data_IF_883517554554
#
_entry.id   IF_883517554554
#
_cell.length_a   1.000
_cell.length_b   1.000
_cell.length_c   1.000
_cell.angle_alpha   90.00
_cell.angle_beta   90.00
_cell.angle_gamma   90.00
#
_symmetry.space_group_name_H-M   'P 1'
#
loop_
_entity.id
_entity.type
_entity.pdbx_description
1 polymer ?
#
# COMPACT_ATOMS: atom_id res chain seq x y z
N UNK A 1 33.08 -34.30 60.85
CA UNK A 1 32.73 -33.28 59.93
C UNK A 1 31.48 -33.45 59.82
N UNK A 2 30.07 -32.86 59.58
CA UNK A 2 29.23 -33.20 58.68
C UNK A 2 28.86 -32.22 57.50
N UNK A 3 29.02 -33.08 56.05
CA UNK A 3 28.75 -32.30 55.13
C UNK A 3 27.18 -31.95 55.05
N UNK A 4 26.86 -30.64 55.35
CA UNK A 4 25.15 -30.61 54.83
C UNK A 4 24.94 -31.01 53.16
N UNK A 5 23.65 -31.82 53.79
CA UNK A 5 23.22 -32.27 51.92
C UNK A 5 22.87 -31.22 51.14
N UNK A 6 23.00 -29.91 51.20
CA UNK A 6 22.85 -28.94 50.08
C UNK A 6 24.29 -28.94 49.35
N UNK A 7 25.20 -29.67 49.54
CA UNK A 7 26.52 -29.90 48.84
C UNK A 7 26.15 -30.64 47.77
N UNK A 8 26.16 -31.78 48.30
CA UNK A 8 25.18 -32.93 47.46
C UNK A 8 24.89 -32.86 46.10
N UNK A 9 23.86 -31.82 46.56
CA UNK A 9 22.69 -31.66 45.51
C UNK A 9 23.47 -30.69 44.52
N UNK A 10 24.10 -29.83 44.64
CA UNK A 10 24.47 -29.17 43.60
C UNK A 10 25.75 -29.36 43.03
N UNK A 11 26.46 -30.71 43.28
CA UNK A 11 27.07 -31.38 42.58
C UNK A 11 26.36 -32.16 41.22
N UNK A 12 25.18 -32.64 41.97
CA UNK A 12 24.55 -33.18 41.01
C UNK A 12 23.96 -32.69 39.69
N UNK A 13 23.69 -31.27 39.93
CA UNK A 13 23.28 -30.29 39.41
C UNK A 13 23.89 -29.64 38.61
N UNK A 14 25.33 -29.48 38.54
CA UNK A 14 26.26 -29.63 38.07
C UNK A 14 26.55 -30.31 36.84
N UNK A 15 26.02 -31.54 36.20
CA UNK A 15 26.90 -32.71 35.61
C UNK A 15 25.36 -32.90 34.86
N UNK A 16 24.65 -32.18 34.49
CA UNK A 16 23.21 -32.43 33.90
C UNK A 16 22.67 -31.23 32.73
N UNK A 17 23.91 -30.68 32.16
CA UNK A 17 24.04 -29.12 31.33
C UNK A 17 25.15 -28.79 30.45
N UNK A 18 25.34 -30.33 29.50
CA UNK A 18 26.06 -30.29 28.55
C UNK A 18 26.25 -31.00 27.51
N UNK A 19 24.49 -30.81 27.75
CA UNK A 19 24.23 -31.40 25.95
C UNK A 19 23.21 -30.60 25.72
N UNK A 20 23.27 -28.97 25.23
CA UNK A 20 22.86 -27.93 24.97
C UNK A 20 22.91 -27.99 23.71
N UNK A 21 22.48 -28.57 22.78
CA UNK A 21 23.02 -29.07 21.23
C UNK A 21 23.54 -28.19 20.85
N UNK A 22 25.09 -28.59 19.96
CA UNK A 22 25.19 -28.00 19.45
C UNK A 22 24.17 -28.81 18.07
N UNK A 23 23.26 -28.31 17.92
CA UNK A 23 22.93 -28.27 16.39
C UNK A 23 23.54 -27.45 15.69
N UNK A 24 23.89 -28.53 14.66
CA UNK A 24 24.51 -28.10 13.27
C UNK A 24 24.00 -27.12 12.67
N UNK A 25 24.32 -25.91 11.90
CA UNK A 25 23.62 -25.00 11.57
C UNK A 25 23.27 -26.04 10.55
N UNK A 26 21.51 -26.14 10.56
CA UNK A 26 20.76 -26.29 9.33
C UNK A 26 21.48 -26.01 8.24
N UNK A 27 22.03 -26.72 7.42
CA UNK A 27 22.76 -25.99 6.05
C UNK A 27 21.56 -25.32 5.64
N UNK A 28 21.63 -23.57 5.72
CA UNK A 28 20.44 -23.11 4.95
C UNK A 28 20.20 -23.40 3.53
N UNK A 29 19.25 -23.29 3.11
CA UNK A 29 19.20 -23.42 1.55
C UNK A 29 20.06 -22.81 1.29
N UNK A 30 20.84 -23.36 -0.20
CA UNK A 30 21.75 -22.24 -0.97
C UNK A 30 20.87 -21.31 -1.40
N UNK A 31 21.36 -19.83 -1.20
CA UNK A 31 20.36 -18.97 -2.48
C UNK A 31 19.15 -18.80 -1.46
N UNK A 32 19.51 -18.64 -0.26
CA UNK A 32 18.44 -17.94 0.54
C UNK A 32 18.08 -16.53 0.71
N UNK A 33 17.02 -15.64 0.69
CA UNK A 33 16.54 -14.65 0.93
C UNK A 33 15.44 -14.39 2.51
N UNK A 34 15.93 -14.10 3.27
CA UNK A 34 14.91 -13.54 4.81
C UNK A 34 13.98 -12.87 4.51
N UNK A 35 12.75 -13.02 4.21
CA UNK A 35 11.60 -11.96 4.46
C UNK A 35 10.87 -11.88 5.64
N UNK A 36 10.90 -10.50 6.41
CA UNK A 36 10.18 -10.65 7.96
C UNK A 36 9.07 -9.51 7.32
N UNK A 37 8.02 -9.19 8.10
CA UNK A 37 6.97 -8.34 7.93
C UNK A 37 6.28 -7.59 9.22
N UNK A 38 6.48 -6.46 8.56
CA UNK A 38 6.35 -5.07 9.85
C UNK A 38 5.39 -4.23 9.90
N UNK A 39 3.94 -5.35 9.17
CA UNK A 39 2.40 -5.04 9.59
C UNK A 39 2.55 -3.29 8.93
N UNK A 40 2.74 -3.20 7.83
CA UNK A 40 2.73 -1.54 6.98
C UNK A 40 4.63 -1.39 6.97
N UNK A 41 4.60 0.15 6.65
CA UNK A 41 6.10 0.49 5.43
C UNK A 41 6.95 1.15 7.16
N UNK A 42 6.13 1.87 8.41
CA UNK A 42 5.92 2.92 9.26
C UNK A 42 7.82 2.23 9.74
N UNK A 43 7.72 1.30 10.33
CA UNK A 43 9.09 0.47 11.21
C UNK A 43 10.26 0.37 10.34
N UNK A 44 10.13 0.07 8.90
CA UNK A 44 11.23 0.18 8.27
C UNK A 44 12.26 0.43 7.98
N UNK A 45 11.87 2.29 8.25
CA UNK A 45 13.48 3.04 7.92
C UNK A 45 14.18 3.08 9.91
N UNK A 46 13.55 2.60 10.52
CA UNK A 46 14.07 2.87 11.70
C UNK A 46 14.72 1.28 12.06
N UNK A 47 14.42 -0.05 11.74
CA UNK A 47 15.04 -1.31 11.13
C UNK A 47 16.32 -0.91 10.70
N UNK A 48 16.27 -0.68 9.24
CA UNK A 48 17.24 -0.02 8.44
C UNK A 48 18.49 0.91 9.41
N UNK A 49 17.88 1.82 9.75
CA UNK A 49 18.89 2.49 10.67
C UNK A 49 19.59 1.61 12.07
N UNK A 50 19.03 0.83 12.20
CA UNK A 50 18.92 0.31 13.61
C UNK A 50 20.26 -1.15 13.06
N UNK A 51 20.26 -1.61 12.24
CA UNK A 51 20.93 -2.90 11.42
C UNK A 51 20.34 -3.95 11.88
N UNK A 52 18.77 -3.95 12.11
CA UNK A 52 17.86 -4.95 12.35
C UNK A 52 17.73 -5.76 11.09
N UNK A 53 17.84 -5.45 9.57
CA UNK A 53 17.29 -5.31 8.54
C UNK A 53 18.66 -4.57 7.69
N UNK A 54 18.37 -5.59 6.34
CA UNK A 54 19.96 -5.51 5.23
C UNK A 54 19.05 -4.36 4.19
N UNK A 55 17.34 -4.65 4.05
CA UNK A 55 17.28 -3.96 3.44
C UNK A 55 15.71 -4.10 3.74
N UNK A 56 14.50 -3.06 2.50
CA UNK A 56 13.02 -3.74 2.57
C UNK A 56 12.39 -2.95 1.48
N UNK A 57 11.34 -3.55 1.05
CA UNK A 57 10.78 -3.10 -0.01
C UNK A 57 9.49 -2.34 0.53
N UNK A 58 8.82 -1.33 0.07
CA UNK A 58 7.74 -0.44 0.37
C UNK A 58 7.12 0.07 -0.78
N UNK A 59 6.08 0.45 -0.40
CA UNK A 59 4.96 1.77 -1.08
C UNK A 59 5.74 3.37 -0.70
N UNK A 60 5.58 4.19 -2.22
CA UNK A 60 6.12 5.46 -1.71
C UNK A 60 5.20 5.99 -0.22
N UNK A 61 5.35 7.51 0.55
CA UNK A 61 7.06 7.89 0.24
C UNK A 61 8.12 7.33 0.68
N UNK A 62 7.59 6.12 1.41
CA UNK A 62 8.97 5.49 2.41
C UNK A 62 10.01 4.57 1.58
N UNK A 63 9.99 4.87 0.39
CA UNK A 63 10.68 4.58 -0.59
C UNK A 63 12.06 5.75 -0.56
N UNK A 64 11.39 6.89 -0.40
CA UNK A 64 12.67 8.24 0.01
C UNK A 64 12.94 8.24 0.89
N UNK A 65 12.62 7.94 1.82
CA UNK A 65 12.88 8.00 3.43
C UNK A 65 14.32 7.93 3.65
N UNK A 66 14.84 6.61 3.44
CA UNK A 66 15.76 5.87 3.58
C UNK A 66 17.17 6.82 3.02
N UNK A 67 16.98 7.00 1.12
CA UNK A 67 18.12 8.13 0.58
C UNK A 67 18.25 9.91 1.05
N UNK A 68 17.02 10.09 1.43
CA UNK A 68 17.04 11.53 2.23
C UNK A 68 17.89 11.41 3.49
N UNK A 69 17.32 10.20 4.31
CA UNK A 69 17.93 9.88 5.79
C UNK A 69 19.12 10.13 5.62
N UNK A 70 19.92 9.36 4.57
CA UNK A 70 21.59 9.14 4.65
C UNK A 70 21.56 7.52 4.91
N UNK A 71 20.42 7.09 5.40
CA UNK A 71 20.72 5.32 5.43
C UNK A 71 20.20 4.25 5.34
N UNK A 72 20.37 4.71 3.64
CA UNK A 72 20.11 3.48 2.63
C UNK A 72 19.89 4.11 1.08
N UNK A 73 19.79 3.65 0.24
CA UNK A 73 19.76 4.03 -1.44
C UNK A 73 18.99 3.37 -1.88
N UNK A 74 18.02 3.80 -2.83
CA UNK A 74 16.99 3.09 -3.96
C UNK A 74 17.81 1.64 -4.68
N UNK A 75 17.44 0.42 -4.41
CA UNK A 75 18.28 -0.06 -5.32
C UNK A 75 17.76 -0.40 -6.34
N UNK A 76 16.45 -0.36 -6.46
CA UNK A 76 15.42 -0.63 -7.59
C UNK A 76 13.93 -0.15 -7.81
N UNK A 77 13.31 0.67 -8.25
CA UNK A 77 11.98 0.69 -8.67
C UNK A 77 11.42 -0.20 -9.09
N UNK A 78 9.53 -0.59 -8.41
CA UNK A 78 9.09 -1.61 -8.93
C UNK A 78 8.98 -2.09 -10.70
N UNK A 79 8.35 -1.04 -11.09
CA UNK A 79 8.38 -1.36 -12.59
C UNK A 79 9.57 -1.76 -13.37
N UNK A 80 10.88 -2.26 -12.55
CA UNK A 80 12.03 -2.48 -12.95
C UNK A 80 12.79 -3.46 -12.32
N UNK A 81 11.99 -3.91 -11.35
CA UNK A 81 11.86 -5.47 -10.60
C UNK A 81 12.18 -6.74 -12.00
N UNK A 82 13.54 -7.87 -11.56
CA UNK A 82 13.14 -8.77 -12.42
C UNK A 82 11.98 -9.84 -12.66
N UNK A 83 11.40 -10.32 -13.46
CA UNK A 83 12.00 -10.35 -15.02
C UNK A 83 11.82 -9.00 -15.85
N UNK A 84 12.44 -8.68 -16.76
CA UNK A 84 12.65 -7.31 -17.20
C UNK A 84 10.93 -6.99 -17.82
N UNK A 85 10.87 -5.99 -17.70
CA UNK A 85 9.45 -5.37 -18.63
C UNK A 85 7.80 -6.20 -17.99
N UNK A 86 8.30 -7.14 -16.67
CA UNK A 86 6.92 -8.21 -16.49
C UNK A 86 6.79 -7.39 -15.17
N UNK A 87 6.24 -6.23 -14.50
CA UNK A 87 6.02 -5.10 -13.56
C UNK A 87 6.18 -3.37 -13.64
N UNK A 88 6.62 -3.69 -14.91
CA UNK A 88 6.14 -2.47 -15.85
C UNK A 88 4.82 -2.11 -15.61
N UNK A 89 4.37 -0.98 -15.27
CA UNK A 89 2.99 -0.27 -14.74
C UNK A 89 2.27 -1.09 -14.33
N UNK A 90 2.83 -2.00 -13.62
CA UNK A 90 1.99 -2.81 -12.67
C UNK A 90 0.97 -2.24 -11.63
N UNK A 91 -0.31 -2.96 -11.27
CA UNK A 91 -1.24 -1.91 -10.91
C UNK A 91 -1.02 -2.01 -8.91
N UNK A 92 -1.91 -0.80 -8.69
CA UNK A 92 -1.74 -0.51 -6.69
C UNK A 92 -2.70 -0.57 -6.27
N UNK A 93 -2.99 0.58 -5.71
CA UNK A 93 -4.42 1.01 -4.87
C UNK A 93 -5.63 0.96 -6.10
N UNK A 94 -6.50 0.63 -5.68
CA UNK A 94 -7.51 1.09 -6.43
C UNK A 94 -8.85 1.76 -5.54
N UNK A 95 -10.17 2.44 -6.16
CA UNK A 95 -11.11 2.85 -5.23
C UNK A 95 -12.28 1.73 -5.88
N UNK A 96 -12.51 1.29 -4.32
CA UNK A 96 -13.48 0.17 -4.22
C UNK A 96 -15.00 1.23 -3.61
N UNK A 97 -15.95 0.42 -3.73
CA UNK A 97 -17.41 0.74 -3.49
C UNK A 97 -17.96 -0.26 -2.88
N UNK A 98 -19.01 0.06 -1.98
CA UNK A 98 -19.73 -0.87 -1.36
C UNK A 98 -20.77 -1.28 -2.29
N UNK A 99 -21.23 -2.27 -2.87
CA UNK A 99 -22.53 -2.57 -3.67
C UNK A 99 -23.62 -2.03 -3.15
N UNK A 100 -24.01 -2.11 -2.10
CA UNK A 100 -25.38 -1.50 -1.70
C UNK A 100 -24.95 0.31 -1.94
N UNK A 101 -23.82 0.95 -1.59
CA UNK A 101 -23.90 2.18 -2.37
C UNK A 101 -24.00 2.76 -3.58
N UNK A 102 -23.09 1.97 -4.89
CA UNK A 102 -23.26 1.71 -5.80
C UNK A 102 -24.90 1.71 -6.04
N UNK A 103 -25.44 0.32 -5.93
CA UNK A 103 -26.96 0.63 -6.18
C UNK A 103 -27.96 1.04 -5.40
N UNK A 104 -28.21 1.73 -4.30
CA UNK A 104 -29.37 2.72 -3.72
C UNK A 104 -28.72 3.79 -3.96
N UNK A 105 -27.56 4.66 -4.39
CA UNK A 105 -27.22 6.21 -4.61
C UNK A 105 -26.14 6.15 -5.49
N UNK A 106 -26.35 5.79 -7.05
CA UNK A 106 -25.37 5.37 -8.29
C UNK A 106 -24.72 7.05 -8.47
N UNK A 107 -25.76 8.07 -8.67
CA UNK A 107 -25.32 9.68 -8.82
C UNK A 107 -24.18 9.92 -7.81
N UNK A 108 -24.47 9.68 -6.35
CA UNK A 108 -23.22 10.14 -5.62
C UNK A 108 -22.04 8.92 -5.75
N UNK A 109 -22.64 7.79 -6.05
CA UNK A 109 -21.02 7.37 -6.46
C UNK A 109 -20.27 7.43 -7.73
N UNK A 110 -20.86 8.00 -8.64
CA UNK A 110 -20.48 8.68 -9.69
C UNK A 110 -19.89 9.64 -9.65
N UNK A 111 -20.82 11.28 -9.17
CA UNK A 111 -20.07 12.38 -8.81
C UNK A 111 -18.53 12.25 -7.27
N UNK A 112 -18.81 11.08 -6.68
CA UNK A 112 -17.07 11.30 -5.64
C UNK A 112 -16.17 10.25 -6.84
N UNK A 113 -16.77 9.41 -7.66
CA UNK A 113 -16.04 8.97 -8.95
C UNK A 113 -15.26 10.43 -9.50
N UNK A 114 -16.27 11.00 -10.00
CA UNK A 114 -15.50 11.96 -10.63
C UNK A 114 -14.50 12.79 -10.15
N UNK A 115 -14.92 13.67 -9.04
CA UNK A 115 -14.16 14.20 -8.16
C UNK A 115 -12.89 13.62 -8.02
N UNK A 116 -12.96 12.45 -7.74
CA UNK A 116 -11.51 11.54 -7.80
C UNK A 116 -10.58 11.77 -9.22
N UNK A 117 -11.59 11.46 -9.89
CA UNK A 117 -10.87 11.48 -11.74
C UNK A 117 -10.49 12.98 -11.93
N UNK A 118 -11.09 13.74 -11.54
CA UNK A 118 -10.59 15.19 -11.92
C UNK A 118 -9.30 15.68 -10.80
N UNK A 119 -9.22 15.00 -9.62
CA UNK A 119 -8.01 15.68 -8.87
C UNK A 119 -6.77 14.75 -9.19
N UNK A 120 -7.09 13.25 -9.36
CA UNK A 120 -5.61 13.12 -10.36
C UNK A 120 -5.53 13.66 -11.49
N UNK A 121 -6.60 14.46 -12.40
CA UNK A 121 -5.46 14.83 -13.39
C UNK A 121 -5.08 16.16 -13.06
N UNK A 122 -5.80 16.89 -12.29
CA UNK A 122 -4.79 18.16 -11.41
C UNK A 122 -3.37 17.46 -11.01
N UNK A 123 -3.53 16.28 -10.32
CA UNK A 123 -1.82 15.89 -9.83
C UNK A 123 -1.37 15.94 -10.83
N UNK A 124 -1.17 14.98 -11.66
CA UNK A 124 -0.58 15.01 -13.25
C UNK A 124 -0.40 16.91 -14.00
N UNK A 125 -0.98 17.83 -13.80
CA UNK A 125 -0.70 18.60 -14.60
C UNK A 125 -0.05 19.81 -13.28
N UNK A 126 0.21 19.07 -11.90
CA UNK A 126 0.48 20.09 -10.54
C UNK A 126 1.41 18.82 -9.92
N UNK A 127 2.50 18.45 -9.68
CA UNK A 127 2.67 17.38 -8.98
C UNK A 127 3.44 17.68 -8.03
N UNK A 128 4.34 19.65 -7.80
CA UNK A 128 5.08 19.62 -7.24
C UNK A 128 3.87 20.41 -6.08
N UNK A 129 2.81 21.04 -6.42
CA UNK A 129 2.06 22.11 -5.41
C UNK A 129 1.03 20.09 -5.31
N UNK A 130 0.77 19.56 -5.51
CA UNK A 130 0.24 18.26 -5.13
C UNK A 130 1.18 17.29 -3.92
N UNK A 131 2.27 17.38 -4.24
CA UNK A 131 3.46 17.09 -3.26
C UNK A 131 3.33 17.23 -1.83
N UNK A 132 3.01 19.21 -1.72
CA UNK A 132 2.58 20.34 -0.68
C UNK A 132 1.86 20.11 -0.20
N UNK A 133 0.63 19.73 -0.74
CA UNK A 133 -1.14 18.89 -0.19
C UNK A 133 -0.92 18.13 0.35
N UNK A 134 -0.11 17.01 -0.48
CA UNK A 134 -0.04 15.69 0.85
C UNK A 134 0.76 15.70 1.38
N UNK A 135 2.15 16.77 1.38
CA UNK A 135 2.96 16.41 2.95
C UNK A 135 2.03 17.18 3.93
N UNK A 136 0.96 18.26 3.71
CA UNK A 136 0.23 18.86 4.30
C UNK A 136 -0.68 18.40 5.45
N UNK A 137 -1.23 17.15 4.31
CA UNK A 137 -2.41 16.26 5.01
C UNK A 137 -1.50 14.82 6.11
N UNK A 138 -0.51 14.81 5.43
CA UNK A 138 0.27 13.84 6.35
C UNK A 138 1.12 13.86 7.31
N UNK A 139 1.30 15.23 7.36
CA UNK A 139 2.46 15.93 8.57
C UNK A 139 2.24 17.38 8.90
N UNK A 140 1.51 17.66 8.30
CA UNK A 140 1.44 18.91 8.51
C UNK A 140 2.35 19.85 7.86
N UNK A 141 2.86 19.58 6.59
CA UNK A 141 4.27 19.96 6.27
C UNK A 141 5.47 19.77 7.09
N UNK A 142 5.35 19.54 8.37
CA UNK A 142 6.43 19.04 8.91
C UNK A 142 7.45 17.66 8.77
N UNK A 143 7.88 17.10 9.58
CA UNK A 143 9.03 16.10 9.25
C UNK A 143 8.19 14.98 9.32
N UNK A 144 8.68 13.51 8.48
CA UNK A 144 8.28 12.40 8.76
C UNK A 144 9.16 12.15 9.49
N UNK A 145 8.75 11.40 11.14
CA UNK A 145 10.06 11.07 11.67
C UNK A 145 9.84 9.53 12.21
N UNK A 146 10.87 9.03 12.35
CA UNK A 146 10.62 7.70 12.72
C UNK A 146 12.03 7.05 13.34
N UNK A 147 11.73 6.78 14.91
CA UNK A 147 13.03 7.03 15.67
C UNK A 147 13.75 8.48 15.36
N UNK A 148 15.02 7.93 15.68
CA UNK A 148 15.82 9.14 15.60
C UNK A 148 15.61 9.77 13.95
N UNK A 149 15.07 9.26 13.04
CA UNK A 149 15.21 9.79 11.94
C UNK A 149 14.04 10.79 11.63
N UNK A 150 14.46 12.10 11.42
CA UNK A 150 13.98 12.67 10.69
C UNK A 150 13.87 13.58 9.41
N UNK A 151 13.26 13.26 8.05
CA UNK A 151 13.31 14.10 6.70
C UNK A 151 12.03 14.82 6.58
N UNK A 152 12.61 15.71 5.99
CA UNK A 152 11.04 16.85 5.53
C UNK A 152 10.04 16.35 4.49
N UNK A 153 8.71 16.19 4.81
CA UNK A 153 8.13 15.67 4.46
C UNK A 153 7.64 16.19 2.61
N UNK A 154 7.96 17.10 2.87
CA UNK A 154 8.16 17.90 1.39
C UNK A 154 8.70 17.31 0.38
N UNK A 155 9.96 17.33 1.06
CA UNK A 155 11.08 16.83 0.09
C UNK A 155 11.20 15.73 -0.07
N UNK A 156 10.90 14.96 0.39
CA UNK A 156 10.01 13.27 0.27
C UNK A 156 9.43 13.27 -0.44
N UNK A 157 8.03 13.68 -0.28
CA UNK A 157 7.12 13.69 -1.58
C UNK A 157 7.73 14.17 -3.01
N UNK A 158 8.08 15.13 -2.81
CA UNK A 158 8.38 15.85 -4.14
C UNK A 158 9.59 14.68 -5.07
N UNK A 159 10.38 13.79 -4.43
CA UNK A 159 11.34 12.61 -4.99
C UNK A 159 10.18 11.60 -5.11
N UNK A 160 9.31 11.52 -4.09
CA UNK A 160 8.42 10.29 -4.25
C UNK A 160 7.12 10.34 -5.46
N UNK A 161 5.97 11.66 -5.47
CA UNK A 161 5.50 11.51 -6.54
C UNK A 161 5.88 11.41 -8.24
N UNK A 162 7.63 11.44 -8.96
CA UNK A 162 7.68 10.94 -10.21
C UNK A 162 7.56 9.56 -10.08
N UNK A 163 7.55 8.96 -9.70
CA UNK A 163 7.44 7.64 -9.46
C UNK A 163 6.85 6.47 -9.02
N UNK A 164 5.35 7.82 -9.53
CA UNK A 164 4.20 7.10 -8.43
C UNK A 164 3.15 7.56 -9.98
N UNK A 165 2.96 6.31 -10.69
CA UNK A 165 1.41 7.01 -11.78
C UNK A 165 0.57 6.83 -11.60
N UNK A 166 -0.08 8.64 -11.38
CA UNK A 166 -1.86 8.36 -11.21
C UNK A 166 -2.07 8.19 -12.08
N UNK A 167 -3.19 7.12 -12.20
CA UNK A 167 -4.30 7.23 -13.40
C UNK A 167 -5.62 6.26 -12.72
N UNK A 168 -6.67 6.47 -13.48
CA UNK A 168 -8.07 5.68 -13.17
C UNK A 168 -8.71 4.71 -14.29
N UNK A 169 -8.33 4.30 -15.41
CA UNK A 169 -9.08 3.70 -16.24
C UNK A 169 -8.96 2.66 -15.98
N UNK A 170 -10.28 1.87 -15.91
CA UNK A 170 -10.10 0.35 -15.33
C UNK A 170 -10.27 -0.12 -17.10
N UNK A 171 -9.40 -0.39 -17.44
CA UNK A 171 -9.11 -0.27 -18.91
C UNK A 171 -9.35 -2.29 -18.83
N UNK A 172 -9.34 -3.18 -19.76
CA UNK A 172 -9.69 -4.77 -19.53
C UNK A 172 -8.45 -5.22 -19.31
N UNK A 173 -7.41 -4.97 -20.06
CA UNK A 173 -5.64 -5.04 -19.95
C UNK A 173 -5.30 -5.15 -18.42
N UNK A 174 -5.84 -3.54 -18.07
CA UNK A 174 -5.49 -3.06 -16.21
C UNK A 174 -6.61 -4.20 -15.41
N UNK A 175 -7.24 -4.35 -15.65
CA UNK A 175 -8.37 -5.43 -14.82
C UNK A 175 -7.69 -6.82 -15.04
N UNK A 176 -6.88 -7.48 -16.30
CA UNK A 176 -6.10 -8.84 -16.42
C UNK A 176 -4.60 -8.76 -15.64
N UNK A 177 -4.79 -7.56 -15.42
CA UNK A 177 -3.16 -7.53 -14.46
C UNK A 177 -3.58 -7.47 -13.04
N UNK A 178 -4.89 -7.21 -12.94
CA UNK A 178 -5.15 -7.47 -11.33
C UNK A 178 -5.08 -9.07 -10.89
N UNK A 179 -5.45 -9.81 -11.98
CA UNK A 179 -5.42 -11.42 -11.91
C UNK A 179 -4.18 -12.07 -11.23
N UNK A 180 -2.69 -11.34 -11.83
CA UNK A 180 -1.77 -12.08 -11.24
C UNK A 180 -1.66 -11.53 -9.24
N UNK A 181 -2.15 -10.21 -9.06
CA UNK A 181 -2.66 -10.97 -7.26
C UNK A 181 -3.11 -11.72 -6.90
N UNK A 182 -4.14 -12.64 -7.74
CA UNK A 182 -5.44 -13.16 -7.53
C UNK A 182 -4.52 -14.38 -6.99
N UNK A 183 -3.26 -15.10 -8.33
CA UNK A 183 -3.28 -16.11 -8.57
C UNK A 183 -1.67 -15.87 -7.22
N UNK A 184 -1.19 -15.08 -7.08
CA UNK A 184 -0.12 -14.79 -6.03
C UNK A 184 -0.75 -15.24 -4.85
N UNK A 185 -2.19 -14.47 -4.44
CA UNK A 185 -2.81 -15.32 -3.19
C UNK A 185 -3.21 -16.38 -3.17
N UNK A 186 -3.54 -16.29 -4.09
CA UNK A 186 -4.12 -18.82 -4.04
C UNK A 186 -2.92 -19.26 -3.99
N UNK A 187 -1.61 -18.76 -4.24
CA UNK A 187 -0.20 -20.44 -3.93
C UNK A 187 -0.25 -19.38 -3.14
N UNK A 188 -0.09 -18.37 -2.07
CA UNK A 188 0.41 -18.18 -0.49
C UNK A 188 -0.58 -18.90 0.50
N UNK A 189 -1.62 -19.24 -0.19
CA UNK A 189 -2.83 -20.09 0.45
C UNK A 189 -3.93 -18.21 1.33
N UNK A 190 -3.43 -17.55 0.83
CA UNK A 190 -4.47 -16.63 1.50
C UNK A 190 -6.18 -16.32 0.67
N UNK A 191 -6.40 -16.68 -0.01
CA UNK A 191 -7.72 -17.07 -0.56
C UNK A 191 -8.27 -18.16 -0.25
N UNK A 192 -9.35 -17.72 0.16
CA UNK A 192 -10.11 -18.93 1.01
C UNK A 192 -11.79 -19.49 0.54
N UNK A 193 -12.47 -18.49 -0.17
CA UNK A 193 -13.36 -18.03 -0.36
C UNK A 193 -13.94 -17.83 -1.62
N UNK A 194 -14.56 -17.13 -2.06
CA UNK A 194 -15.21 -17.30 -3.30
C UNK A 194 -14.32 -16.85 -4.91
N UNK A 195 -12.97 -16.67 -4.69
CA UNK A 195 -11.84 -16.06 -5.28
C UNK A 195 -10.69 -17.75 -5.35
N UNK A 196 -10.80 -18.64 -4.43
CA UNK A 196 -9.61 -19.55 -4.34
C UNK A 196 -9.99 -20.27 -5.85
N UNK A 197 -10.74 -21.03 -6.03
CA UNK A 197 -11.22 -21.65 -7.35
C UNK A 197 -11.76 -21.38 -8.75
N UNK A 198 -11.71 -19.89 -8.82
CA UNK A 198 -12.95 -19.43 -9.69
C UNK A 198 -11.50 -19.03 -10.97
N UNK A 199 -12.43 -19.25 -11.99
CA UNK A 199 -12.16 -19.01 -13.51
C UNK A 199 -11.61 -17.68 -13.44
N UNK A 200 -11.09 -16.82 -14.62
CA UNK A 200 -10.43 -15.26 -14.51
C UNK A 200 -11.71 -15.05 -14.81
N UNK A 201 -12.55 -14.86 -15.78
CA UNK A 201 -13.46 -14.09 -16.12
C UNK A 201 -15.02 -13.93 -14.76
N UNK A 202 -14.92 -15.33 -14.02
CA UNK A 202 -15.73 -15.20 -12.60
C UNK A 202 -14.73 -14.63 -11.48
N UNK A 203 -13.25 -13.99 -11.83
CA UNK A 203 -12.43 -13.46 -10.92
C UNK A 203 -13.09 -12.45 -11.66
N UNK A 204 -13.19 -11.53 -12.50
CA UNK A 204 -13.37 -10.28 -12.77
C UNK A 204 -14.70 -10.30 -12.88
N UNK A 205 -15.38 -10.88 -12.75
CA UNK A 205 -17.16 -10.66 -12.73
C UNK A 205 -17.10 -10.40 -10.90
N UNK A 206 -16.42 -11.29 -10.12
CA UNK A 206 -16.18 -10.81 -8.54
C UNK A 206 -15.86 -9.54 -8.17
N UNK A 207 -14.96 -8.95 -8.69
CA UNK A 207 -13.94 -8.15 -8.32
C UNK A 207 -14.39 -6.41 -8.95
N UNK A 208 -14.93 -6.77 -10.02
CA UNK A 208 -15.25 -4.98 -11.03
C UNK A 208 -16.41 -4.97 -10.76
N UNK A 209 -17.00 -3.42 -10.47
CA UNK A 209 -18.34 -2.94 -11.52
C UNK A 209 -17.53 -1.45 -11.94
N UNK A 210 -17.10 -1.10 -13.26
CA UNK A 210 -16.77 0.07 -13.38
C UNK A 210 -17.83 1.04 -14.19
N UNK A 211 -19.09 0.44 -13.91
CA UNK A 211 -20.04 1.61 -14.37
C UNK A 211 -19.81 2.79 -13.64
N UNK A 212 -19.91 3.50 -12.15
CA UNK A 212 -19.88 4.51 -11.60
C UNK A 212 -18.33 5.19 -12.60
N UNK A 213 -17.44 4.53 -13.14
CA UNK A 213 -16.61 5.59 -13.73
C UNK A 213 -16.94 5.48 -14.95
N UNK A 214 -17.04 4.77 -15.76
CA UNK A 214 -17.64 4.88 -16.82
C UNK A 214 -18.91 6.34 -17.30
N UNK A 215 -19.85 6.52 -15.99
CA UNK A 215 -20.93 7.39 -15.41
C UNK A 215 -20.03 8.83 -15.55
N UNK A 216 -18.80 8.50 -14.79
CA UNK A 216 -18.31 10.10 -14.20
C UNK A 216 -17.61 10.60 -15.51
N UNK A 217 -16.82 9.76 -16.05
CA UNK A 217 -16.18 10.35 -17.44
C UNK A 217 -16.85 10.63 -18.64
N UNK A 218 -18.52 10.03 -18.84
CA UNK A 218 -19.24 10.86 -19.18
C UNK A 218 -19.65 12.15 -19.04
N UNK A 219 -20.08 12.33 -17.75
CA UNK A 219 -20.27 13.77 -16.75
C UNK A 219 -18.87 14.87 -17.05
N UNK A 220 -17.57 14.34 -16.51
CA UNK A 220 -16.71 15.11 -17.27
C UNK A 220 -16.36 15.54 -18.66
N UNK A 221 -16.61 14.66 -19.76
CA UNK A 221 -16.01 15.03 -20.99
C UNK A 221 -17.54 15.42 -21.77
N UNK A 222 -19.04 15.82 -20.76
CA UNK A 222 -19.87 16.80 -21.19
C UNK A 222 -19.64 18.41 -20.30
N UNK A 223 -18.80 18.06 -19.67
CA UNK A 223 -18.59 19.29 -19.06
C UNK A 223 -19.84 19.51 -18.17
N UNK A 224 -20.18 19.16 -17.59
CA UNK A 224 -21.67 19.05 -16.48
C UNK A 224 -21.24 17.86 -15.80
N UNK A 225 -21.63 17.92 -14.61
CA UNK A 225 -21.65 17.03 -13.79
C UNK A 225 -23.05 16.84 -12.62
N UNK A 226 -23.77 15.85 -12.91
CA UNK A 226 -25.23 15.39 -12.82
C UNK A 226 -24.99 16.24 -11.06
N UNK A 227 -25.88 16.41 -10.35
CA UNK A 227 -26.08 16.94 -9.07
C UNK A 227 -27.30 15.51 -8.04
N UNK A 228 -26.58 14.54 -7.67
CA UNK A 228 -26.90 14.04 -7.05
C UNK A 228 -27.91 14.26 -5.64
N UNK A 229 -29.25 13.53 -5.80
CA UNK A 229 -30.48 13.49 -4.81
C UNK A 229 -29.06 13.81 -3.07
N UNK A 230 -30.01 14.75 -2.34
CA UNK A 230 -29.22 14.78 -1.00
C UNK A 230 -29.48 13.74 -0.12
N UNK A 231 -28.24 12.98 0.17
CA UNK A 231 -28.16 12.06 1.34
C UNK A 231 -27.95 12.47 2.31
N UNK A 232 -29.10 11.63 3.13
CA UNK A 232 -29.13 12.02 4.31
C UNK A 232 -28.52 10.94 5.76
N UNK A 233 -27.89 10.38 4.95
CA UNK A 233 -26.84 9.74 6.08
C UNK A 233 -25.25 10.10 5.90
N UNK A 234 -25.01 10.19 6.74
CA UNK A 234 -23.56 10.39 6.21
C UNK A 234 -22.85 9.43 5.98
N UNK A 235 -21.65 9.37 5.00
CA UNK A 235 -21.32 8.28 4.17
C UNK A 235 -19.74 8.14 4.52
N UNK A 236 -19.20 6.95 4.73
CA UNK A 236 -17.96 6.94 5.20
C UNK A 236 -16.70 6.59 3.81
N UNK A 237 -15.61 6.84 3.85
CA UNK A 237 -14.84 7.61 2.90
C UNK A 237 -13.57 7.12 3.33
N UNK A 238 -13.13 6.01 3.29
CA UNK A 238 -11.87 5.32 3.93
C UNK A 238 -10.33 5.35 2.95
N UNK A 239 -9.49 5.48 3.31
CA UNK A 239 -8.19 6.11 2.90
C UNK A 239 -6.48 5.15 3.61
N UNK A 240 -5.73 5.27 3.22
CA UNK A 240 -4.75 4.71 3.70
C UNK A 240 -3.82 6.29 4.06
N UNK A 241 -2.81 6.22 5.12
CA UNK A 241 -1.59 7.52 5.11
C UNK A 241 -0.65 7.17 4.08
N UNK A 242 -0.91 7.30 2.96
CA UNK A 242 0.10 7.07 1.27
C UNK A 242 0.33 8.09 0.67
N UNK A 243 0.65 8.62 -0.15
CA UNK A 243 0.93 9.43 -1.14
C UNK A 243 0.36 8.92 -2.44
N UNK A 244 -0.30 7.58 -2.71
CA UNK A 244 -1.18 7.21 -3.85
C UNK A 244 -2.33 7.27 -3.45
N UNK A 245 -2.93 8.03 -2.72
CA UNK A 245 -4.25 8.09 -2.01
C UNK A 245 -4.11 9.83 -2.60
N UNK A 246 -3.34 10.67 -2.99
CA UNK A 246 -3.16 11.55 -3.09
C UNK A 246 -4.51 12.59 -3.54
N UNK A 247 -5.24 11.69 -4.71
CA UNK A 247 -6.51 12.07 -5.05
C UNK A 247 -7.46 12.72 -4.21
N UNK A 248 -7.69 11.84 -3.79
CA UNK A 248 -8.86 12.06 -2.30
C UNK A 248 -8.09 13.52 -1.44
N UNK A 249 -6.80 13.83 -0.63
CA UNK A 249 -6.11 15.08 -0.71
C UNK A 249 -6.00 15.91 -1.10
N UNK A 250 -5.85 16.03 -2.32
CA UNK A 250 -6.04 16.96 -3.04
C UNK A 250 -7.72 17.44 -3.44
N UNK A 251 -8.42 16.37 -3.90
CA UNK A 251 -10.07 16.93 -3.92
C UNK A 251 -10.03 18.20 -2.24
N UNK A 252 -10.07 17.31 -1.22
CA UNK A 252 -10.37 18.50 -0.40
C UNK A 252 -9.37 19.39 -0.18
N UNK A 253 -7.98 19.63 -0.44
CA UNK A 253 -7.28 20.53 -0.09
C UNK A 253 -7.30 21.77 -0.95
N UNK A 254 -8.13 21.55 -1.78
CA UNK A 254 -7.82 22.08 -3.09
C UNK A 254 -9.37 22.52 -3.68
N UNK A 255 -10.79 22.23 -2.82
CA UNK A 255 -11.93 21.90 -3.07
C UNK A 255 -12.50 23.39 -3.59
N UNK A 256 -11.84 24.22 -3.51
CA UNK A 256 -12.25 25.66 -4.21
C UNK A 256 -11.92 25.73 -6.14
N UNK A 257 -11.13 25.54 -6.39
CA UNK A 257 -10.44 24.60 -7.93
C UNK A 257 -11.90 24.08 -8.34
N UNK A 258 -12.20 22.61 -7.70
CA UNK A 258 -13.08 22.33 -8.40
C UNK A 258 -14.46 22.45 -8.26
N UNK A 259 -14.54 23.26 -7.54
CA UNK A 259 -15.94 23.79 -6.93
C UNK A 259 -16.13 25.15 -8.45
N UNK A 260 -15.14 25.99 -8.64
CA UNK A 260 -15.31 27.29 -9.72
C UNK A 260 -15.10 26.73 -11.19
N UNK A 261 -14.36 25.64 -11.32
CA UNK A 261 -13.46 24.63 -12.28
C UNK A 261 -14.80 23.83 -13.12
N UNK A 262 -15.43 22.79 -12.13
CA UNK A 262 -16.50 21.72 -12.48
C UNK A 262 -17.24 21.96 -12.01
N UNK A 263 -17.63 22.61 -11.10
CA UNK A 263 -19.28 22.64 -9.99
C UNK A 263 -19.32 21.32 -9.32
N UNK A 264 -18.27 20.91 -8.84
CA UNK A 264 -18.10 19.87 -7.98
C UNK A 264 -16.64 20.28 -6.76
N UNK A 265 -16.93 19.64 -5.21
CA UNK A 265 -16.00 20.13 -4.43
C UNK A 265 -16.41 19.17 -3.39
N UNK A 266 -15.46 18.55 -2.71
CA UNK A 266 -15.07 18.20 -1.40
C UNK A 266 -14.80 18.43 -0.56
N UNK A 267 -15.66 20.05 0.22
CA UNK A 267 -15.33 20.60 1.33
C UNK A 267 -15.24 20.07 2.18
N UNK A 268 -14.07 20.55 2.95
CA UNK A 268 -13.75 19.94 4.60
C UNK A 268 -14.43 21.37 5.60
N UNK A 269 -15.18 20.95 6.51
CA UNK A 269 -15.67 22.10 7.44
C UNK A 269 -14.82 22.27 8.52
N UNK A 270 -13.58 21.84 8.80
CA UNK A 270 -12.60 22.83 9.43
C UNK A 270 -11.60 22.76 8.54
N UNK A 271 -11.49 23.88 7.72
CA UNK A 271 -10.46 25.06 6.65
C UNK A 271 -9.36 24.87 7.73
N UNK A 272 -8.77 24.96 8.85
CA UNK A 272 -7.24 24.82 9.56
C UNK A 272 -6.90 23.83 9.80
N UNK A 273 -7.87 22.35 9.65
CA UNK A 273 -7.09 21.08 10.05
C UNK A 273 -6.23 20.41 8.77
N UNK A 274 -4.72 20.38 8.99
CA UNK A 274 -4.45 19.81 8.02
C UNK A 274 -4.48 18.50 6.98
N UNK A 275 -5.64 17.94 8.46
CA UNK A 275 -6.01 16.45 7.82
C UNK A 275 -7.21 16.50 8.32
N UNK A 276 -8.43 17.71 7.68
CA UNK A 276 -10.14 17.15 8.14
C UNK A 276 -10.47 15.63 8.54
N UNK A 277 -11.28 15.80 9.17
CA UNK A 277 -12.29 13.97 9.32
C UNK A 277 -13.84 14.41 8.72
N UNK A 278 -14.06 15.65 8.73
CA UNK A 278 -16.01 15.80 8.10
C UNK A 278 -15.24 16.67 6.94
N UNK A 279 -16.57 16.43 5.84
CA UNK A 279 -16.15 17.11 4.49
C UNK A 279 -17.34 17.03 4.01
N UNK A 280 -17.89 18.00 3.15
CA UNK A 280 -19.57 17.99 2.22
C UNK A 280 -19.23 17.80 1.19
N UNK A 281 -19.72 16.78 0.24
CA UNK A 281 -19.86 16.65 -1.06
C UNK A 281 -20.71 17.77 -1.74
N UNK A 282 -20.40 18.65 -1.85
CA UNK A 282 -20.86 19.74 -3.26
C UNK A 282 -21.04 19.14 -4.73
N UNK A 283 -22.30 20.07 -4.96
CA UNK A 283 -22.30 19.31 -6.75
C UNK A 283 -23.19 20.68 -6.83
N UNK A 284 -23.19 21.61 -8.17
CA UNK A 284 -23.57 22.86 -8.70
C UNK A 284 -24.26 23.64 -7.24
N UNK A 285 -22.90 23.90 -6.32
CA UNK A 285 -23.50 24.78 -4.90
C UNK A 285 -24.52 23.96 -4.14
N UNK A 286 -24.53 22.60 -4.87
CA UNK A 286 -26.02 21.78 -3.32
C UNK A 286 -24.85 21.06 -2.27
N UNK A 287 -24.88 20.83 -1.31
CA UNK A 287 -24.52 20.00 -0.56
C UNK A 287 -25.36 18.79 -0.82
N UNK A 288 -24.98 17.46 -1.18
CA UNK A 288 -25.41 16.54 -1.30
C UNK A 288 -25.18 15.25 -0.28
N UNK A 289 -23.57 15.58 0.44
CA UNK A 289 -23.35 14.21 1.20
C UNK A 289 -22.57 14.68 2.35
N UNK A 290 -22.56 14.22 3.61
CA UNK A 290 -21.44 14.54 4.60
C UNK A 290 -21.03 13.46 4.45
N UNK A 291 -19.42 13.67 4.18
CA UNK A 291 -18.53 12.40 3.80
C UNK A 291 -17.79 12.77 5.09
N UNK A 292 -17.65 11.74 5.86
CA UNK A 292 -16.65 11.08 7.27
C UNK A 292 -15.25 10.35 6.60
N UNK A 293 -14.42 10.97 6.67
CA UNK A 293 -13.24 10.72 6.14
C UNK A 293 -12.55 10.12 7.21
N UNK A 294 -12.05 8.62 6.60
CA UNK A 294 -11.32 7.76 7.70
C UNK A 294 -10.57 7.07 7.27
N UNK A 295 -8.86 7.31 7.95
CA UNK A 295 -7.93 6.58 7.80
C UNK A 295 -7.52 5.65 8.46
N UNK A 296 -6.88 4.03 8.24
CA UNK A 296 -6.47 3.23 8.16
C UNK A 296 -4.97 2.64 8.29
N UNK A 297 -4.21 1.83 9.34
CA UNK A 297 -3.09 2.13 9.13
C UNK A 297 -2.88 0.93 7.67
N UNK A 298 -3.78 -0.19 7.65
CA UNK A 298 -3.20 -1.13 6.21
C UNK A 298 -4.95 -0.93 5.83
N UNK A 299 -4.47 -1.70 4.68
CA UNK A 299 -5.86 -1.99 3.80
C UNK A 299 -6.59 -3.31 4.35
N UNK A 300 -5.87 -4.18 5.19
CA UNK A 300 -7.04 -5.10 5.88
C UNK A 300 -7.96 -4.65 6.91
N UNK A 301 -7.66 -3.45 7.72
CA UNK A 301 -8.11 -2.93 8.55
C UNK A 301 -8.92 -2.03 7.92
N UNK A 302 -9.03 -1.22 6.41
CA UNK A 302 -9.85 -0.87 5.97
C UNK A 302 -10.75 -1.32 5.22
N UNK A 303 -10.78 -2.61 5.10
CA UNK A 303 -11.31 -3.49 4.67
C UNK A 303 -12.31 -4.63 5.80
N UNK A 304 -12.00 -4.05 6.58
CA UNK A 304 -13.06 -4.30 8.06
C UNK A 304 -14.01 -3.27 8.11
N UNK A 305 -13.51 -2.15 8.04
CA UNK A 305 -14.66 -1.19 8.60
C UNK A 305 -15.45 -1.28 6.87
N UNK A 306 -14.83 -1.90 5.71
CA UNK A 306 -16.00 -1.63 4.73
C UNK A 306 -17.15 -3.09 4.75
N UNK A 307 -16.22 -3.99 5.66
CA UNK A 307 -17.51 -5.35 5.99
C UNK A 307 -18.44 -4.63 6.65
N UNK A 308 -18.16 -4.06 7.93
CA UNK A 308 -18.98 -3.48 9.07
C UNK A 308 -19.75 -2.20 8.31
N UNK A 309 -19.83 -2.19 7.10
CA UNK A 309 -20.57 -0.82 6.43
C UNK A 309 -20.16 0.84 7.12
N UNK A 310 -18.78 0.30 7.98
CA UNK A 310 -18.51 1.69 8.34
C UNK A 310 -17.68 2.91 7.10
N UNK A 311 -17.14 2.32 6.45
CA UNK A 311 -16.77 2.27 4.91
C UNK A 311 -17.85 2.09 3.70
N UNK A 312 -18.21 3.00 3.27
CA UNK A 312 -18.94 3.09 1.82
C UNK A 312 -18.29 3.05 0.90
N UNK A 313 -16.67 3.60 0.63
CA UNK A 313 -16.33 4.07 -0.52
C UNK A 313 -14.73 4.03 0.47
N UNK A 314 -13.57 3.26 -0.34
CA UNK A 314 -12.32 2.99 -0.52
C UNK A 314 -11.25 3.55 -1.42
N UNK A 315 -10.16 4.36 -0.74
CA UNK A 315 -9.26 4.09 -1.26
C UNK A 315 -8.36 2.66 -0.56
N UNK A 316 -7.88 1.87 -1.40
CA UNK A 316 -7.60 1.21 -0.93
C UNK A 316 -6.07 0.28 -2.25
N UNK A 317 -4.68 -0.80 -1.21
CA UNK A 317 -4.15 -1.36 -2.23
C UNK A 317 -5.17 -2.45 -3.00
N UNK A 318 -4.99 -2.90 -3.80
CA UNK A 318 -5.73 -4.01 -4.40
C UNK A 318 -5.57 -5.50 -4.15
N UNK A 319 -4.76 -5.88 -3.49
CA UNK A 319 -4.84 -7.42 -2.65
C UNK A 319 -5.09 -7.53 -1.39
N UNK A 320 -5.88 -5.76 -0.94
CA UNK A 320 -6.91 -6.42 0.62
C UNK A 320 -7.89 -6.57 0.04
N UNK A 321 -8.39 -5.59 -1.40
CA UNK A 321 -9.95 -5.67 -1.65
C UNK A 321 -10.06 -6.95 -2.50
N UNK A 322 -8.96 -7.74 -2.73
CA UNK A 322 -9.65 -8.82 -3.16
C UNK A 322 -9.58 -9.82 -1.99
N UNK A 323 -8.64 -10.05 -0.99
CA UNK A 323 -8.82 -10.51 0.05
C UNK A 323 -10.27 -10.32 0.97
N UNK A 324 -10.81 -9.39 0.48
CA UNK A 324 -12.40 -9.25 1.32
C UNK A 324 -13.39 -9.08 0.40
N UNK A 325 -12.76 -9.28 -0.93
CA UNK A 325 -14.00 -10.34 -2.07
C UNK A 325 -14.24 -11.59 -1.71
N UNK A 326 -12.92 -12.38 -1.53
CA UNK A 326 -12.71 -13.75 -1.73
C UNK A 326 -13.90 -13.88 -0.47
N UNK A 327 -13.86 -13.00 0.84
CA UNK A 327 -14.34 -13.39 2.31
C UNK A 327 -15.75 -12.76 1.75
N UNK A 328 -16.25 -12.45 0.69
CA UNK A 328 -17.35 -11.89 0.49
C UNK A 328 -18.01 -10.54 1.37
N UNK A 329 -17.02 -9.52 1.37
CA UNK A 329 -17.03 -8.19 1.73
C UNK A 329 -17.95 -7.72 0.17
N UNK A 330 -19.05 -7.31 0.39
CA UNK A 330 -19.91 -6.88 -0.44
C UNK A 330 -19.46 -5.52 -1.01
N UNK A 331 -18.03 -5.55 -1.91
CA UNK A 331 -17.87 -4.50 -2.34
C UNK A 331 -17.28 -4.80 -3.90
N UNK A 332 -17.37 -3.87 -4.85
CA UNK A 332 -16.86 -3.70 -6.06
C UNK A 332 -15.54 -2.95 -6.44
N UNK A 333 -14.23 -3.17 -7.03
CA UNK A 333 -13.31 -1.96 -7.75
C UNK A 333 -14.11 -1.43 -8.66
N UNK A 334 -14.11 0.09 -8.69
CA UNK A 334 -14.88 0.71 -9.68
C UNK A 334 -13.68 1.17 -10.34
N UNK A 335 -12.53 1.73 -10.14
CA UNK A 335 -11.13 2.17 -11.17
C UNK A 335 -9.72 2.42 -10.38
N UNK A 336 -9.03 2.60 -11.43
CA UNK A 336 -7.65 2.23 -10.67
C UNK A 336 -7.42 3.65 -9.77
N UNK A 337 -6.08 3.76 -8.93
CA UNK A 337 -6.36 5.12 -8.37
C UNK A 337 -4.40 5.19 -8.79
N UNK A 338 -3.71 4.23 -9.01
CA UNK A 338 -2.11 4.88 -9.04
C UNK A 338 -1.81 3.17 -9.58
N UNK A 339 -0.70 3.35 -10.53
CA UNK A 339 0.14 2.36 -10.73
C UNK A 339 1.37 2.39 -10.05
N UNK A 340 2.24 1.41 -10.37
CA UNK A 340 3.76 1.09 -9.06
C UNK A 340 3.76 2.36 -8.62
N UNK A 341 4.64 3.10 -7.65
CA UNK A 341 5.21 3.64 -6.40
C UNK A 341 5.75 2.71 -5.52
N UNK A 342 6.44 1.82 -5.85
CA UNK A 342 6.65 0.96 -4.95
C UNK A 342 8.79 1.08 -5.12
N UNK A 343 9.67 0.71 -4.45
CA UNK A 343 10.94 0.10 -4.40
C UNK A 343 11.45 -0.70 -3.42
N UNK A 344 12.84 -1.26 -3.75
CA UNK A 344 13.23 -2.10 -3.16
C UNK A 344 14.87 -1.39 -2.41
N UNK A 345 14.61 -0.93 -1.42
CA UNK A 345 15.73 0.03 -0.53
C UNK A 345 16.81 -1.01 0.08
N UNK A 346 18.46 -0.61 -0.04
CA UNK A 346 19.22 -1.43 1.30
C UNK A 346 19.58 -0.24 1.92
N UNK A 347 20.54 -1.02 2.90
CA UNK A 347 21.52 0.02 3.37
C UNK A 347 22.63 0.61 2.66
N UNK A 348 23.29 1.63 2.97
CA UNK A 348 24.17 2.42 2.12
C UNK A 348 25.42 2.27 1.81
N UNK A 349 25.91 1.02 3.06
CA UNK A 349 26.87 0.13 3.15
C UNK A 349 26.64 -1.38 2.36
N UNK A 350 25.88 -1.34 1.95
CA UNK A 350 25.18 -2.65 1.11
C UNK A 350 26.08 -2.83 0.06
N UNK A 351 26.77 -3.46 0.03
CA UNK A 351 27.89 -4.08 -1.34
C UNK A 351 26.94 -4.46 -2.55
N UNK A 352 25.97 -3.46 -2.76
CA UNK A 352 25.32 -3.47 -4.30
C UNK A 352 24.62 -2.35 -4.32
N UNK A 353 24.39 -2.16 -5.84
CA UNK A 353 24.43 -0.84 -6.42
C UNK A 353 23.03 -0.92 -7.72
N UNK A 354 22.76 -2.44 -8.19
CA UNK A 354 22.03 -2.89 -8.80
C UNK A 354 21.56 -4.29 -8.57
N UNK A 355 20.69 -4.27 -9.27
CA UNK A 355 19.63 -6.12 -9.00
C UNK A 355 20.63 -7.28 -9.17
N UNK A 356 21.68 -7.13 -10.37
CA UNK A 356 22.84 -8.30 -10.10
C UNK A 356 23.71 -8.35 -9.16
N UNK A 357 23.97 -7.39 -8.78
CA UNK A 357 24.95 -7.19 -7.53
C UNK A 357 24.22 -7.52 -6.18
N UNK A 358 23.56 -7.07 -5.82
CA UNK A 358 21.69 -7.43 -4.96
C UNK A 358 21.91 -9.38 -4.96
N UNK A 359 21.68 -9.67 -6.25
CA UNK A 359 21.51 -10.89 -6.12
C UNK A 359 23.19 -11.79 -5.85
N UNK A 360 24.20 -11.37 -6.21
CA UNK A 360 25.76 -11.91 -5.90
C UNK A 360 25.75 -11.77 -4.05
N UNK A 361 25.17 -10.72 -3.81
CA UNK A 361 25.61 -10.19 -2.13
C UNK A 361 24.78 -11.11 -1.53
N UNK A 362 23.45 -11.62 -1.76
CA UNK A 362 22.60 -12.30 -0.89
C UNK A 362 22.89 -14.15 -1.03
N UNK A 363 23.35 -14.66 -2.62
CA UNK A 363 23.96 -15.55 -2.71
C UNK A 363 25.01 -15.73 -1.88
N UNK A 364 25.78 -15.02 -1.90
CA UNK A 364 27.08 -14.56 -0.24
C UNK A 364 26.88 -14.77 0.47
N UNK A 365 26.28 -13.98 1.22
CA UNK A 365 25.51 -13.81 2.52
C UNK A 365 24.59 -15.23 2.90
N UNK A 366 23.50 -16.02 2.45
CA UNK A 366 23.03 -16.92 2.04
C UNK A 366 24.43 -18.56 2.30
N UNK A 367 25.14 -18.62 1.60
CA UNK A 367 26.75 -18.88 1.67
C UNK A 367 27.65 -19.13 3.31
N UNK A 368 26.96 -18.10 3.62
CA UNK A 368 27.85 -17.97 5.06
C UNK A 368 26.89 -17.81 5.94
N UNK A 369 25.70 -18.74 6.04
CA UNK A 369 24.63 -18.96 6.82
C UNK A 369 23.72 -17.46 7.75
N UNK A 370 23.68 -16.39 6.80
CA UNK A 370 23.67 -15.16 7.39
C UNK A 370 22.77 -14.79 6.12
N UNK A 371 21.67 -15.42 5.59
CA UNK A 371 20.95 -14.67 4.00
C UNK A 371 20.64 -12.92 4.90
N UNK A 372 20.25 -12.37 3.68
CA UNK A 372 20.38 -11.36 3.64
C UNK A 372 18.84 -10.87 4.06
N UNK A 373 18.01 -9.80 4.94
CA UNK A 373 16.87 -9.82 4.86
C UNK A 373 16.60 -8.09 4.82
N UNK A 374 15.33 -8.76 3.86
CA UNK A 374 14.37 -8.20 3.51
C UNK A 374 13.02 -7.67 4.36
N UNK A 375 12.60 -6.70 5.24
CA UNK A 375 11.35 -5.76 5.29
C UNK A 375 10.23 -5.92 4.36
N UNK A 376 9.19 -6.51 4.67
CA UNK A 376 8.18 -6.08 3.53
C UNK A 376 6.85 -5.97 4.58
N UNK A 377 5.62 -5.22 3.99
CA UNK A 377 4.43 -4.81 4.46
C UNK A 377 4.09 -5.70 5.16
N UNK A 378 3.53 -7.17 4.29
CA UNK A 378 3.00 -8.18 4.85
C UNK A 378 2.89 -9.21 3.87
N UNK A 379 2.59 -10.91 4.34
CA UNK A 379 2.47 -11.58 2.97
C UNK A 379 1.25 -11.35 2.13
N UNK A 380 1.46 -11.24 1.13
CA UNK A 380 0.71 -11.39 -0.43
C UNK A 380 -0.23 -9.40 -0.24
N UNK A 381 0.74 -9.08 -0.22
CA UNK A 381 1.11 -7.36 -0.14
C UNK A 381 1.72 -7.18 -1.55
N UNK A 382 1.00 -6.22 -2.26
CA UNK A 382 2.10 -5.48 -3.70
C UNK A 382 3.57 -6.08 -3.46
N UNK A 383 4.27 -5.69 -2.57
CA UNK A 383 5.78 -5.56 -2.12
C UNK A 383 5.78 -6.84 -2.24
N UNK A 384 5.26 -7.76 -1.33
CA UNK A 384 5.57 -9.12 -1.32
C UNK A 384 5.43 -9.88 -2.24
N UNK A 385 4.43 -10.07 -3.45
CA UNK A 385 4.49 -10.60 -4.16
C UNK A 385 5.78 -10.02 -5.23
N UNK A 386 5.91 -8.76 -5.51
CA UNK A 386 6.58 -8.19 -6.30
C UNK A 386 8.26 -8.70 -6.17
N UNK A 387 8.61 -8.99 -4.86
CA UNK A 387 10.15 -9.29 -4.35
C UNK A 387 10.19 -10.73 -4.46
N UNK A 388 8.96 -11.39 -3.69
CA UNK A 388 9.24 -12.90 -4.28
C UNK A 388 8.98 -13.49 -5.91
N UNK A 389 8.80 -12.68 -6.63
CA UNK A 389 8.51 -13.54 -8.00
C UNK A 389 10.25 -12.84 -8.40
N UNK A 390 10.74 -11.39 -7.98
CA UNK A 390 12.00 -10.85 -8.81
C UNK A 390 13.43 -11.83 -8.02
N UNK A 391 12.81 -12.37 -6.70
CA UNK A 391 13.91 -13.51 -5.94
C UNK A 391 13.54 -14.58 -6.97
N UNK A 392 12.44 -15.23 -7.10
CA UNK A 392 12.38 -16.61 -7.67
C UNK A 392 13.23 -16.48 -9.49
N UNK A 393 12.71 -15.27 -9.80
CA UNK A 393 13.51 -15.79 -10.97
C UNK A 393 14.91 -15.34 -11.16
N UNK A 394 15.42 -14.76 -10.04
CA UNK A 394 17.07 -14.54 -9.87
C UNK A 394 17.65 -15.97 -9.14
N UNK A 395 17.11 -17.21 -8.87
CA UNK A 395 17.39 -18.38 -8.16
C UNK A 395 17.73 -17.95 -7.33
N UNK A 396 17.20 -17.11 -6.44
CA UNK A 396 16.63 -17.13 -4.96
C UNK A 396 15.64 -18.02 -4.32
N UNK A 397 15.42 -18.35 -3.17
CA UNK A 397 14.64 -18.82 -2.16
C UNK A 397 14.63 -17.99 -1.24
N UNK A 398 12.56 -17.54 -0.59
CA UNK A 398 12.40 -16.89 0.11
C UNK A 398 12.00 -17.64 2.00
N UNK A 399 12.92 -17.43 2.88
CA UNK A 399 12.35 -18.06 4.15
C UNK A 399 11.71 -16.53 4.66
N UNK A 400 10.39 -17.00 5.20
CA UNK A 400 9.71 -16.40 6.19
C UNK A 400 10.53 -16.46 7.47
N UNK A 401 11.01 -15.19 8.14
CA UNK A 401 11.37 -15.01 9.10
C UNK A 401 10.80 -14.06 10.18
#
# INVERSE_FOLDING_TARGET
>A
MKFSLQVILAALVAIGLVIAGCTTPGTSPENEVSIIYTRGTGPMPTLLATDQIDGYIAWQPFVEVAPLAGIGKVLVYSGDLPPEGKWENHPCCVFAARQDAIENNPDLTNALTAALVLSTRYIEENPDESAEIVADWLAGKGNFTYGDISVSSVEVLKRAFPTVRFVNDPTDEWKIDQLEFVYAQRELGLLTGSLLNSTDQESLDLLFDSSPYDAAAAMIASGAITTPPANARQVGVGYLLSDHHAALFVAVKNWQYFEETYGIAIKPRDLTASRPEIADLVVNGQPVAELKLISADAGPQLMQLAATNTVAYALVGNPPAIAAIDKNTPIKIIMAVNLEGSGVVIADDAPADDWESFVEWAKSRSAQGKPVIIAAPGKGSIQDVLIRSALEESGLSVREG
#
